data_IF_788439982792
#
_entry.id   IF_788439982792
#
_cell.length_a   1.000
_cell.length_b   1.000
_cell.length_c   1.000
_cell.angle_alpha   90.00
_cell.angle_beta   90.00
_cell.angle_gamma   90.00
#
_symmetry.space_group_name_H-M   'P 1'
#
loop_
_entity.id
_entity.type
_entity.pdbx_description
1 polymer ?
#
# COMPACT_ATOMS: atom_id res chain seq x y z
N UNK A 1 48.10 1.19 9.45
CA UNK A 1 46.64 0.58 8.86
C UNK A 1 45.74 -0.26 9.29
N UNK A 2 45.45 0.33 10.09
CA UNK A 2 44.39 -0.20 11.40
C UNK A 2 43.30 -0.54 10.81
N UNK A 3 42.59 -1.98 10.44
CA UNK A 3 41.88 -2.76 10.15
C UNK A 3 40.10 -1.94 10.76
N UNK A 4 39.64 -1.73 10.21
CA UNK A 4 38.66 -0.74 10.38
C UNK A 4 37.31 -2.01 10.72
N UNK A 5 36.81 -1.78 12.12
CA UNK A 5 36.10 -2.72 13.09
C UNK A 5 34.98 -2.49 12.50
N UNK A 6 34.48 -4.06 11.68
CA UNK A 6 33.21 -4.20 10.86
C UNK A 6 32.34 -4.22 12.50
N UNK A 7 31.45 -2.87 12.52
CA UNK A 7 30.35 -3.21 13.03
C UNK A 7 29.35 -3.98 13.13
N UNK A 8 28.92 -5.16 14.12
CA UNK A 8 28.02 -5.98 13.94
C UNK A 8 26.91 -5.09 13.72
N UNK A 9 25.88 -5.39 12.76
CA UNK A 9 24.81 -4.66 12.87
C UNK A 9 24.06 -5.00 14.05
N UNK A 10 23.14 -3.71 14.80
CA UNK A 10 22.93 -4.16 16.40
C UNK A 10 21.77 -5.58 15.74
N UNK A 11 22.02 -5.89 17.11
CA UNK A 11 20.93 -7.34 17.47
C UNK A 11 19.39 -6.80 17.32
N UNK A 12 18.44 -7.52 17.00
CA UNK A 12 17.18 -7.43 17.37
C UNK A 12 16.42 -6.75 17.81
N UNK A 13 15.97 -5.71 18.99
CA UNK A 13 15.76 -5.71 19.87
C UNK A 13 14.43 -4.63 19.54
N UNK A 14 12.96 -5.91 20.08
CA UNK A 14 11.89 -5.09 19.73
C UNK A 14 11.66 -4.38 20.56
N UNK A 15 10.44 -3.54 21.00
CA UNK A 15 10.20 -2.52 21.61
C UNK A 15 9.47 -2.92 22.75
N UNK A 16 9.58 -2.05 23.72
CA UNK A 16 8.26 -2.70 25.20
C UNK A 16 6.94 -2.19 25.00
N UNK A 17 6.07 -3.48 24.82
CA UNK A 17 4.87 -3.32 24.83
C UNK A 17 4.31 -3.26 26.22
N UNK A 18 3.32 -2.79 26.78
CA UNK A 18 2.33 -2.71 27.75
C UNK A 18 1.15 -3.60 27.27
N UNK A 19 1.31 -4.81 27.92
CA UNK A 19 0.07 -6.09 27.27
C UNK A 19 -1.23 -5.36 27.64
N UNK A 20 -2.00 -5.27 27.39
CA UNK A 20 -4.05 -5.28 27.40
C UNK A 20 -4.23 -6.72 27.83
N UNK A 21 -5.36 -6.48 28.83
CA UNK A 21 -5.88 -7.88 29.01
C UNK A 21 -7.14 -8.54 28.46
N UNK A 22 -7.54 -7.30 27.72
CA UNK A 22 -8.86 -7.25 27.01
C UNK A 22 -8.41 -8.12 25.37
N UNK A 23 -7.22 -7.97 24.98
CA UNK A 23 -6.93 -8.43 23.79
C UNK A 23 -6.13 -10.01 24.28
N UNK A 24 -6.18 -10.60 22.89
CA UNK A 24 -5.50 -12.02 23.01
C UNK A 24 -3.78 -11.49 22.83
N UNK A 25 -2.92 -12.14 23.99
CA UNK A 25 -1.83 -11.60 24.03
C UNK A 25 -1.06 -12.11 22.42
N UNK A 26 -0.89 -12.99 22.15
CA UNK A 26 -0.16 -13.83 20.66
C UNK A 26 -0.50 -12.67 19.76
N UNK A 27 -1.67 -12.02 20.00
CA UNK A 27 -1.97 -11.09 18.56
C UNK A 27 -1.71 -9.60 18.65
N UNK A 28 -1.16 -9.14 20.39
CA UNK A 28 -0.49 -7.65 20.82
C UNK A 28 0.87 -7.72 20.46
N UNK A 29 1.83 -9.38 20.63
CA UNK A 29 3.11 -9.67 20.62
C UNK A 29 3.35 -9.65 19.06
N UNK A 30 2.27 -10.33 18.18
CA UNK A 30 2.47 -10.14 16.76
C UNK A 30 2.85 -8.67 15.95
N UNK A 31 1.43 -8.09 16.65
CA UNK A 31 1.61 -6.42 16.08
C UNK A 31 2.69 -5.92 16.41
N UNK A 32 3.17 -6.08 17.67
CA UNK A 32 4.98 -5.26 18.24
C UNK A 32 5.74 -5.72 17.08
N UNK A 33 5.54 -6.90 17.47
CA UNK A 33 7.01 -7.50 16.13
C UNK A 33 6.44 -7.09 14.89
N UNK A 34 5.46 -7.05 13.94
CA UNK A 34 5.17 -6.65 12.83
C UNK A 34 5.50 -5.35 13.17
N UNK A 35 5.61 -4.22 13.57
CA UNK A 35 5.58 -2.38 13.48
C UNK A 35 7.50 -2.75 13.53
N UNK A 36 8.41 -3.54 14.55
CA UNK A 36 9.65 -3.66 14.80
C UNK A 36 10.30 -4.10 13.58
N UNK A 37 9.60 -5.34 12.86
CA UNK A 37 9.95 -6.03 11.90
C UNK A 37 10.13 -4.23 10.61
N UNK A 38 9.26 -4.00 10.11
CA UNK A 38 8.42 -3.16 9.43
C UNK A 38 9.10 -1.89 9.50
N UNK A 39 9.79 -1.27 10.50
CA UNK A 39 9.82 0.11 11.21
C UNK A 39 11.65 0.03 10.95
N UNK A 40 12.74 -1.45 10.78
CA UNK A 40 13.94 -1.57 10.70
C UNK A 40 14.67 -0.63 9.63
N UNK A 41 15.56 -0.08 9.55
CA UNK A 41 16.59 -0.10 8.12
C UNK A 41 16.96 -1.42 7.53
N UNK A 42 16.90 -1.20 6.18
CA UNK A 42 17.34 -2.32 5.52
C UNK A 42 18.77 -3.44 5.57
N UNK A 43 19.71 -2.48 6.66
CA UNK A 43 21.06 -3.15 6.61
C UNK A 43 20.96 -3.59 7.79
N UNK A 44 19.97 -3.65 8.83
CA UNK A 44 19.51 -4.09 10.01
C UNK A 44 19.61 -5.93 10.09
N UNK A 45 20.03 -6.70 11.00
CA UNK A 45 20.05 -7.95 11.27
C UNK A 45 18.83 -8.95 10.61
N UNK A 46 18.90 -9.70 9.76
CA UNK A 46 17.83 -10.43 9.67
C UNK A 46 17.24 -11.46 10.45
N UNK A 47 17.73 -11.73 11.31
CA UNK A 47 17.84 -12.96 11.97
C UNK A 47 17.05 -12.60 13.16
N UNK A 48 15.56 -13.33 14.11
CA UNK A 48 15.05 -12.76 15.18
C UNK A 48 15.94 -13.67 16.33
N UNK A 49 15.79 -12.87 17.50
CA UNK A 49 16.09 -13.61 18.46
C UNK A 49 15.39 -14.97 18.63
N UNK A 50 15.56 -16.09 19.80
CA UNK A 50 15.11 -17.16 20.09
C UNK A 50 13.47 -16.96 20.59
N UNK A 51 12.80 -17.68 20.67
CA UNK A 51 11.37 -17.96 20.72
C UNK A 51 11.43 -17.36 22.11
N UNK A 52 12.08 -18.35 23.36
CA UNK A 52 12.66 -18.28 24.72
C UNK A 52 12.82 -16.83 24.79
N UNK A 53 13.99 -16.43 24.18
CA UNK A 53 14.15 -14.73 24.25
C UNK A 53 13.06 -13.57 24.25
N UNK A 54 12.63 -13.76 23.27
CA UNK A 54 11.19 -12.94 22.98
C UNK A 54 10.23 -13.08 23.58
N UNK A 55 10.12 -14.36 23.89
CA UNK A 55 8.90 -14.98 25.22
C UNK A 55 8.87 -14.56 26.64
N UNK A 56 10.58 -14.06 26.99
CA UNK A 56 11.53 -13.74 28.06
C UNK A 56 10.93 -11.75 27.59
N UNK A 57 11.15 -11.37 27.03
CA UNK A 57 10.97 -9.77 26.45
C UNK A 57 9.75 -9.17 26.44
N UNK A 58 8.76 -9.89 26.30
CA UNK A 58 7.60 -9.78 26.18
C UNK A 58 6.53 -10.30 27.66
N UNK A 59 7.30 -11.16 28.39
CA UNK A 59 6.62 -11.44 30.00
C UNK A 59 5.61 -12.64 29.37
N UNK A 60 5.69 -13.06 27.89
CA UNK A 60 4.16 -14.28 27.64
C UNK A 60 5.16 -15.66 27.82
N UNK A 61 4.49 -16.55 27.63
CA UNK A 61 4.79 -18.08 27.14
C UNK A 61 5.03 -18.07 26.12
N UNK A 62 5.95 -18.93 25.91
CA UNK A 62 6.49 -19.57 24.72
C UNK A 62 5.54 -19.94 23.17
N UNK A 63 4.12 -20.50 24.34
CA UNK A 63 3.63 -20.81 23.13
C UNK A 63 2.52 -19.79 22.73
N UNK A 64 2.16 -18.97 23.88
CA UNK A 64 1.88 -17.54 23.14
C UNK A 64 2.85 -16.91 21.82
N UNK A 65 4.13 -17.01 22.17
CA UNK A 65 5.09 -16.06 21.42
C UNK A 65 5.07 -17.17 20.25
N UNK A 66 4.51 -18.85 20.02
CA UNK A 66 5.57 -19.58 19.23
C UNK A 66 3.63 -19.31 17.90
N UNK A 67 2.37 -18.92 18.50
CA UNK A 67 1.40 -18.59 18.02
C UNK A 67 1.85 -17.35 17.09
N UNK A 68 2.28 -16.15 17.75
CA UNK A 68 2.33 -14.72 17.30
C UNK A 68 3.44 -15.10 15.94
N UNK A 69 4.44 -15.53 15.82
CA UNK A 69 5.40 -15.68 15.32
C UNK A 69 5.03 -16.50 14.19
N UNK A 70 3.94 -17.62 14.29
CA UNK A 70 3.03 -18.01 12.98
C UNK A 70 2.20 -17.80 12.40
N UNK A 71 1.93 -16.32 12.90
CA UNK A 71 0.41 -15.15 12.22
C UNK A 71 1.45 -14.61 11.24
N UNK A 72 3.21 -13.51 11.63
CA UNK A 72 3.89 -13.23 11.13
C UNK A 72 4.47 -14.40 10.30
N UNK A 73 4.49 -15.80 10.36
CA UNK A 73 5.04 -16.30 8.86
C UNK A 73 3.67 -16.52 7.78
N UNK A 74 2.47 -16.76 8.32
CA UNK A 74 1.83 -16.98 7.83
C UNK A 74 1.33 -15.65 6.59
N UNK A 75 2.03 -14.22 7.41
CA UNK A 75 1.71 -12.99 6.33
C UNK A 75 3.04 -13.27 5.65
N UNK A 76 3.98 -13.92 5.51
CA UNK A 76 5.60 -14.21 4.88
C UNK A 76 6.58 -13.22 5.60
N UNK A 77 6.04 -12.49 6.73
CA UNK A 77 6.95 -11.43 7.33
C UNK A 77 8.18 -12.11 7.81
N UNK A 78 8.24 -12.98 8.29
CA UNK A 78 9.24 -14.44 8.62
C UNK A 78 9.35 -15.91 8.02
N UNK A 79 10.39 -16.05 8.07
CA UNK A 79 10.78 -17.66 7.22
C UNK A 79 11.41 -18.38 8.91
N UNK A 80 10.78 -19.75 9.26
CA UNK A 80 11.01 -20.05 10.18
C UNK A 80 12.03 -21.59 9.98
N UNK A 81 13.24 -22.23 9.92
CA UNK A 81 14.20 -22.96 9.70
C UNK A 81 14.56 -23.85 10.84
N UNK A 82 14.67 -25.09 10.83
CA UNK A 82 14.95 -26.42 11.69
C UNK A 82 16.08 -26.05 12.19
N UNK A 83 16.79 -25.68 13.68
CA UNK A 83 17.69 -25.71 13.79
C UNK A 83 18.77 -24.18 13.68
N UNK A 84 18.17 -23.37 12.53
CA UNK A 84 18.67 -22.22 12.18
C UNK A 84 18.55 -20.99 12.99
N UNK A 85 16.94 -21.03 13.08
CA UNK A 85 16.19 -19.91 13.69
C UNK A 85 15.10 -19.31 12.83
N UNK A 86 14.68 -18.39 13.12
CA UNK A 86 13.75 -17.13 12.81
C UNK A 86 14.55 -15.81 11.96
N UNK A 87 14.17 -16.01 10.44
CA UNK A 87 14.27 -14.79 9.79
C UNK A 87 13.53 -14.26 9.45
N UNK A 88 13.92 -12.92 9.02
CA UNK A 88 13.02 -11.36 8.28
C UNK A 88 12.97 -11.79 7.14
N UNK A 89 12.05 -11.84 6.28
CA UNK A 89 12.08 -11.95 4.98
C UNK A 89 12.64 -10.79 4.25
N UNK A 90 13.90 -10.93 3.24
CA UNK A 90 13.76 -9.25 2.58
C UNK A 90 12.90 -8.62 2.26
N UNK A 91 11.72 -9.40 1.37
CA UNK A 91 10.48 -8.68 0.68
C UNK A 91 9.58 -8.00 2.02
N UNK A 92 9.90 -8.44 3.20
CA UNK A 92 8.75 -7.49 4.17
C UNK A 92 9.47 -5.86 4.07
N UNK A 93 10.65 -6.02 3.99
CA UNK A 93 11.41 -4.52 3.75
C UNK A 93 11.43 -3.78 2.69
N UNK A 94 10.71 -3.98 1.49
CA UNK A 94 10.70 -3.12 0.10
C UNK A 94 8.83 -2.57 0.38
N UNK A 95 9.63 -0.97 0.40
CA UNK A 95 8.79 -0.26 0.83
C UNK A 95 8.65 0.64 -0.62
N UNK A 96 8.13 0.90 -1.55
CA UNK A 96 8.21 1.58 -2.69
C UNK A 96 7.63 3.04 -2.00
N UNK A 97 8.16 3.76 -2.53
CA UNK A 97 7.13 5.15 -2.45
C UNK A 97 6.57 5.61 -3.26
N UNK A 98 5.76 5.97 -2.81
CA UNK A 98 4.42 6.31 -3.89
C UNK A 98 4.97 8.10 -3.81
N UNK A 99 5.79 8.77 -4.45
CA UNK A 99 6.47 10.04 -4.50
C UNK A 99 5.10 10.62 -5.29
N UNK A 100 4.71 11.98 -4.41
CA UNK A 100 3.39 13.58 -5.30
C UNK A 100 5.03 14.05 -5.94
N UNK A 101 5.44 13.44 -7.05
CA UNK A 101 5.82 14.69 -7.98
C UNK A 101 4.89 15.62 -8.90
N UNK A 102 4.96 16.70 -8.53
CA UNK A 102 4.51 18.13 -8.90
C UNK A 102 4.30 18.20 -10.75
N UNK A 103 4.08 16.72 -11.23
CA UNK A 103 4.22 16.80 -12.74
C UNK A 103 3.34 15.46 -13.05
N UNK A 104 2.29 15.27 -14.07
CA UNK A 104 1.61 14.20 -14.26
C UNK A 104 2.49 13.55 -14.97
N UNK A 105 3.55 13.73 -16.04
CA UNK A 105 4.86 13.23 -16.48
C UNK A 105 5.42 12.09 -15.52
N UNK A 106 5.67 12.69 -13.97
CA UNK A 106 6.09 12.18 -13.27
C UNK A 106 5.08 11.12 -12.47
N UNK A 107 4.10 11.54 -12.35
CA UNK A 107 2.93 10.46 -11.72
C UNK A 107 2.61 9.29 -12.77
N UNK A 108 2.70 9.17 -14.30
CA UNK A 108 3.03 8.23 -15.09
C UNK A 108 4.11 7.26 -14.84
N UNK A 109 5.26 8.18 -15.31
CA UNK A 109 5.99 7.50 -14.86
C UNK A 109 6.82 6.11 -13.79
N UNK A 110 6.11 6.65 -12.47
CA UNK A 110 5.82 6.07 -11.35
C UNK A 110 5.40 4.93 -11.43
N UNK A 111 3.88 4.68 -12.55
CA UNK A 111 3.29 3.64 -12.06
C UNK A 111 3.71 3.05 -13.53
N UNK A 112 5.23 3.01 -14.23
CA UNK A 112 4.88 1.85 -15.21
C UNK A 112 5.66 0.40 -14.52
N UNK A 113 5.33 -1.00 -15.32
CA UNK A 113 6.34 -1.96 -14.30
C UNK A 113 5.54 -2.67 -13.27
N UNK A 114 3.91 -2.06 -13.56
CA UNK A 114 2.90 -2.93 -12.66
C UNK A 114 1.96 -3.71 -13.60
N UNK A 115 1.88 -4.78 -13.62
CA UNK A 115 0.71 -5.42 -14.46
C UNK A 115 -0.86 -5.37 -13.95
N UNK A 116 -1.27 -4.26 -14.57
CA UNK A 116 -3.27 -3.86 -14.15
C UNK A 116 -3.90 -5.08 -15.48
N UNK A 117 -4.93 -5.16 -14.13
CA UNK A 117 -5.52 -6.06 -14.78
C UNK A 117 -7.12 -5.08 -14.30
N UNK A 118 -8.54 -5.04 -15.23
CA UNK A 118 -9.73 -4.35 -15.14
C UNK A 118 -10.20 -5.69 -15.03
N UNK A 119 -11.24 -5.06 -13.37
CA UNK A 119 -11.86 -5.94 -12.70
C UNK A 119 -13.05 -5.94 -12.93
N UNK A 120 -13.42 -4.70 -13.60
CA UNK A 120 -15.07 -4.48 -13.52
C UNK A 120 -15.17 -2.72 -14.56
N UNK A 121 -15.78 -2.60 -15.03
CA UNK A 121 -16.44 -1.21 -15.15
C UNK A 121 -17.81 -1.43 -16.50
N UNK A 122 -18.46 0.18 -16.10
CA UNK A 122 -19.94 0.39 -16.37
C UNK A 122 -19.97 1.95 -15.38
N UNK A 123 -21.29 2.23 -16.28
CA UNK A 123 -22.15 3.21 -15.29
C UNK A 123 -22.72 2.98 -14.23
N UNK A 124 -22.55 4.08 -13.40
CA UNK A 124 -23.12 3.90 -11.79
C UNK A 124 -23.48 5.63 -11.90
N UNK A 125 -24.52 5.10 -10.72
CA UNK A 125 -25.30 6.72 -10.09
C UNK A 125 -24.29 7.24 -9.46
N UNK A 126 -24.34 8.48 -9.15
CA UNK A 126 -23.11 9.59 -8.73
C UNK A 126 -22.92 9.02 -7.24
N UNK A 127 -21.96 8.26 -6.58
CA UNK A 127 -21.95 8.19 -5.12
C UNK A 127 -22.32 9.37 -4.21
N UNK A 128 -23.02 9.64 -3.24
CA UNK A 128 -23.11 10.46 -2.35
C UNK A 128 -22.06 10.99 -2.06
N UNK A 129 -20.97 10.28 -1.84
CA UNK A 129 -19.80 10.61 -1.16
C UNK A 129 -18.81 11.45 -2.08
N UNK A 130 -19.35 11.00 -3.17
CA UNK A 130 -18.54 11.78 -4.50
C UNK A 130 -19.76 13.24 -5.49
N UNK A 131 -20.65 13.43 -4.86
CA UNK A 131 -21.88 14.52 -5.63
C UNK A 131 -21.22 15.89 -5.60
N UNK A 132 -20.59 16.40 -4.53
CA UNK A 132 -19.63 17.44 -4.68
C UNK A 132 -18.99 17.79 -5.91
N UNK A 133 -18.23 16.69 -6.37
CA UNK A 133 -17.40 16.28 -7.31
C UNK A 133 -17.95 16.38 -8.89
N UNK A 134 -19.39 15.96 -9.21
CA UNK A 134 -19.79 15.63 -9.97
C UNK A 134 -21.47 17.02 -10.04
N UNK A 135 -21.41 17.78 -9.70
CA UNK A 135 -22.47 18.65 -9.86
C UNK A 135 -23.01 18.68 -11.09
N UNK A 136 -24.65 18.11 -10.48
CA UNK A 136 -25.12 18.17 -12.33
C UNK A 136 -24.99 16.86 -12.98
N UNK A 137 -24.49 16.29 -12.67
CA UNK A 137 -24.11 14.67 -12.99
C UNK A 137 -24.98 13.35 -12.32
N UNK A 138 -26.24 13.17 -13.68
CA UNK A 138 -26.67 11.85 -12.61
C UNK A 138 -26.23 10.46 -12.47
N UNK A 139 -24.92 10.57 -13.10
CA UNK A 139 -24.08 8.83 -13.26
C UNK A 139 -22.81 9.29 -14.02
N UNK A 140 -21.85 8.29 -13.55
CA UNK A 140 -20.43 8.64 -13.64
C UNK A 140 -20.03 7.09 -14.48
N UNK A 141 -18.67 6.33 -14.96
CA UNK A 141 -18.40 5.21 -15.21
C UNK A 141 -17.35 5.07 -14.52
N UNK A 142 -17.86 3.85 -13.88
CA UNK A 142 -16.43 3.21 -12.80
C UNK A 142 -15.65 2.39 -13.61
N UNK A 143 -14.12 2.14 -13.35
CA UNK A 143 -13.33 1.74 -13.39
C UNK A 143 -12.78 0.92 -12.23
N UNK A 144 -12.79 -0.43 -12.06
CA UNK A 144 -12.11 -0.76 -10.97
C UNK A 144 -11.24 -1.86 -11.80
N UNK A 145 -10.06 -1.18 -10.68
CA UNK A 145 -8.69 -2.07 -11.33
C UNK A 145 -7.70 -2.80 -10.31
N UNK A 146 -7.18 -3.88 -10.59
CA UNK A 146 -6.55 -4.34 -9.81
C UNK A 146 -4.55 -4.52 -10.34
N UNK A 147 -4.04 -3.76 -9.25
CA UNK A 147 -2.19 -3.78 -9.87
C UNK A 147 -1.50 -4.44 -9.29
N UNK A 148 -0.48 -5.29 -9.64
CA UNK A 148 0.44 -6.45 -9.03
C UNK A 148 1.93 -6.56 -9.36
N UNK A 149 2.28 -6.57 -8.78
CA UNK A 149 4.12 -5.94 -8.80
C UNK A 149 4.27 -7.74 -9.68
N UNK A 150 4.94 -6.63 -11.14
CA UNK A 150 5.72 -7.41 -12.61
C UNK A 150 6.49 -8.78 -11.86
N UNK A 151 7.23 -8.80 -10.74
CA UNK A 151 7.83 -9.93 -10.44
C UNK A 151 7.92 -10.69 -9.59
N UNK A 152 6.65 -10.32 -8.95
CA UNK A 152 6.42 -11.34 -7.70
C UNK A 152 4.63 -11.52 -7.52
N UNK A 153 3.99 -11.32 -8.59
CA UNK A 153 2.52 -11.32 -8.71
C UNK A 153 1.54 -11.15 -7.78
N UNK A 154 2.70 -10.52 -6.12
CA UNK A 154 1.83 -9.93 -5.08
C UNK A 154 0.29 -8.51 -6.04
N UNK A 155 -0.71 -8.50 -5.33
CA UNK A 155 -1.50 -7.22 -5.67
C UNK A 155 -0.54 -6.01 -5.11
N UNK A 156 -0.39 -4.85 -5.44
CA UNK A 156 0.32 -3.43 -4.89
C UNK A 156 -0.60 -2.73 -4.74
N UNK A 157 -1.93 -2.61 -5.16
CA UNK A 157 -3.36 -1.67 -4.55
C UNK A 157 -4.37 -2.10 -5.79
N UNK A 158 -5.54 -1.38 -5.63
CA UNK A 158 -6.25 -1.66 -6.29
C UNK A 158 -7.19 -0.45 -6.34
N UNK A 159 -7.62 0.19 -7.46
CA UNK A 159 -7.68 1.55 -7.52
C UNK A 159 -9.68 1.47 -8.24
N UNK A 160 -10.42 2.40 -8.01
CA UNK A 160 -11.91 3.11 -8.28
C UNK A 160 -11.67 4.22 -8.96
N UNK A 161 -11.52 4.74 -10.07
CA UNK A 161 -11.91 5.35 -10.84
C UNK A 161 -13.31 6.08 -11.11
N UNK A 162 -13.96 7.15 -10.73
CA UNK A 162 -15.61 7.75 -11.37
C UNK A 162 -15.05 8.84 -12.42
N UNK A 163 -15.08 8.43 -13.63
CA UNK A 163 -15.08 9.33 -14.69
C UNK A 163 -16.41 9.73 -15.32
N UNK A 164 -16.06 11.16 -15.64
CA UNK A 164 -17.83 11.84 -16.45
C UNK A 164 -17.54 11.21 -17.19
N UNK A 165 -19.28 10.72 -17.43
CA UNK A 165 -19.86 9.99 -18.79
C UNK A 165 -19.34 10.19 -19.94
N UNK A 166 -19.33 11.55 -20.57
CA UNK A 166 -18.83 12.10 -21.62
C UNK A 166 -17.40 11.85 -22.18
N UNK A 167 -16.39 12.10 -20.78
CA UNK A 167 -15.07 11.32 -21.31
C UNK A 167 -14.65 9.58 -21.24
N UNK A 168 -15.41 9.24 -20.59
CA UNK A 168 -15.46 7.72 -20.43
C UNK A 168 -16.13 7.32 -21.97
N UNK A 169 -16.54 8.23 -22.66
CA UNK A 169 -17.60 7.39 -24.03
C UNK A 169 -16.10 7.08 -24.98
N UNK A 170 -14.92 8.15 -24.78
CA UNK A 170 -13.74 8.17 -25.19
C UNK A 170 -12.88 6.94 -25.00
N UNK A 171 -13.08 6.08 -24.00
CA UNK A 171 -12.17 5.24 -23.28
C UNK A 171 -12.30 3.91 -23.58
N UNK A 172 -11.20 3.68 -24.30
CA UNK A 172 -10.92 2.14 -24.19
C UNK A 172 -10.16 1.49 -23.24
N UNK A 173 -11.00 0.40 -22.84
CA UNK A 173 -11.01 0.02 -21.34
C UNK A 173 -9.48 -1.53 -21.96
N UNK A 174 -8.89 -1.54 -23.10
CA UNK A 174 -7.97 -1.83 -23.49
C UNK A 174 -6.42 -1.29 -22.89
N UNK A 175 -6.64 0.08 -23.16
CA UNK A 175 -5.74 1.04 -22.50
C UNK A 175 -5.64 1.29 -21.28
N UNK A 176 -6.51 0.75 -20.24
CA UNK A 176 -6.51 0.39 -18.70
C UNK A 176 -5.51 -0.31 -18.31
N UNK A 177 -5.55 -1.03 -19.18
CA UNK A 177 -4.58 -2.53 -18.61
C UNK A 177 -3.13 -1.83 -19.11
N UNK A 178 -2.90 -1.48 -19.66
CA UNK A 178 -1.54 -0.94 -20.61
C UNK A 178 -0.95 0.35 -19.74
N UNK A 179 -2.02 1.12 -19.56
CA UNK A 179 -1.65 2.57 -18.94
C UNK A 179 -2.56 3.41 -18.10
N UNK A 180 -1.36 4.34 -16.65
CA UNK A 180 -2.43 4.63 -15.94
C UNK A 180 -3.80 5.29 -16.42
N UNK A 181 -4.58 5.82 -15.38
CA UNK A 181 -5.48 6.20 -16.22
C UNK A 181 -5.57 7.65 -16.29
N UNK A 182 -4.58 8.25 -15.69
CA UNK A 182 -4.09 9.67 -15.95
C UNK A 182 -3.18 10.06 -17.27
N UNK A 183 -2.81 8.92 -17.75
CA UNK A 183 -2.20 9.26 -19.00
C UNK A 183 -3.28 8.76 -20.46
N UNK A 184 -3.82 7.62 -20.19
CA UNK A 184 -5.25 7.52 -20.30
C UNK A 184 -5.81 8.62 -21.08
N UNK A 185 -6.24 9.86 -20.06
CA UNK A 185 -7.55 11.00 -19.88
C UNK A 185 -6.38 11.42 -20.94
N UNK A 186 -4.77 11.95 -20.65
CA UNK A 186 -4.21 13.00 -21.41
C UNK A 186 -4.00 12.61 -22.47
N UNK A 187 -3.08 11.02 -23.04
CA UNK A 187 -2.83 11.19 -23.92
C UNK A 187 -3.36 10.43 -25.11
N UNK A 188 -4.08 9.29 -25.14
CA UNK A 188 -5.32 9.06 -25.44
C UNK A 188 -6.55 9.43 -26.09
N UNK A 189 -7.29 10.33 -24.82
CA UNK A 189 -8.78 10.98 -25.07
C UNK A 189 -8.46 12.24 -24.91
N UNK A 190 -7.16 12.75 -24.96
CA UNK A 190 -6.81 14.24 -25.04
C UNK A 190 -7.50 15.21 -24.29
N UNK A 191 -7.67 14.81 -23.04
CA UNK A 191 -8.26 15.65 -22.00
C UNK A 191 -7.23 16.43 -21.22
N UNK A 192 -7.29 17.88 -21.72
CA UNK A 192 -6.51 19.40 -21.26
C UNK A 192 -6.42 19.32 -19.95
N UNK A 193 -5.45 18.29 -18.64
CA UNK A 193 -5.29 18.52 -17.09
C UNK A 193 -4.94 19.40 -16.73
N UNK A 194 -5.64 20.55 -16.14
CA UNK A 194 -4.89 21.68 -15.66
C UNK A 194 -4.47 21.34 -14.27
N UNK A 195 -5.06 20.25 -13.64
CA UNK A 195 -4.68 20.35 -12.17
C UNK A 195 -4.80 18.70 -11.48
N UNK A 196 -4.04 18.53 -10.75
CA UNK A 196 -5.05 16.81 -9.77
C UNK A 196 -4.68 17.32 -8.43
N UNK A 197 -5.51 17.26 -7.45
CA UNK A 197 -5.84 17.74 -6.48
C UNK A 197 -5.36 16.08 -5.55
N UNK A 198 -4.62 15.63 -5.03
CA UNK A 198 -4.12 14.86 -4.18
C UNK A 198 -4.53 14.90 -2.57
N UNK A 199 -5.30 13.85 -1.53
CA UNK A 199 -5.51 13.81 -0.42
C UNK A 199 -5.12 12.09 -0.12
N UNK A 200 -4.04 11.89 0.40
CA UNK A 200 -3.81 10.61 1.25
C UNK A 200 -4.06 10.26 2.79
N UNK A 201 -4.51 9.53 3.01
CA UNK A 201 -5.22 9.03 4.71
C UNK A 201 -5.35 7.93 4.47
N UNK A 202 -4.25 7.58 6.22
CA UNK A 202 -4.18 6.24 6.58
C UNK A 202 -5.65 5.51 7.05
N UNK A 203 -5.89 4.18 6.53
CA UNK A 203 -7.66 3.86 7.05
C UNK A 203 -7.25 2.33 7.04
N UNK A 204 -8.19 1.84 7.31
CA UNK A 204 -7.96 0.13 7.54
C UNK A 204 -8.64 -0.46 6.31
N UNK A 205 -8.05 -1.74 6.05
CA UNK A 205 -8.76 -2.50 5.12
C UNK A 205 -9.98 -2.92 5.24
N UNK A 206 -10.92 -2.81 4.36
CA UNK A 206 -12.69 -3.89 4.95
C UNK A 206 -12.56 -5.03 3.94
N UNK A 207 -13.34 -5.53 3.99
CA UNK A 207 -13.55 -7.03 3.53
C UNK A 207 -12.94 -6.98 2.34
N UNK A 208 -13.41 -6.25 1.32
CA UNK A 208 -12.86 -6.27 -0.39
C UNK A 208 -11.50 -5.64 -0.46
N UNK A 209 -11.49 -4.77 0.38
CA UNK A 209 -9.75 -4.46 0.61
C UNK A 209 -8.96 -5.35 0.92
N UNK A 210 -9.28 -5.91 2.11
CA UNK A 210 -8.90 -7.35 2.43
C UNK A 210 -8.45 -8.00 1.48
N UNK A 211 -9.25 -8.67 0.77
CA UNK A 211 -9.52 -9.92 -0.44
C UNK A 211 -8.83 -9.75 -1.37
N UNK A 212 -9.01 -8.43 -1.76
CA UNK A 212 -8.01 -7.71 -3.22
C UNK A 212 -6.86 -7.28 -3.25
N UNK A 213 -6.50 -7.19 -1.77
CA UNK A 213 -4.73 -7.07 -1.55
C UNK A 213 -4.18 -8.11 -0.81
N UNK A 214 -4.96 -9.19 -0.46
CA UNK A 214 -4.48 -10.55 0.24
C UNK A 214 -4.16 -10.21 1.56
N UNK A 215 -4.48 -9.15 2.07
CA UNK A 215 -3.76 -8.63 3.63
C UNK A 215 -4.93 -8.96 4.27
N UNK A 216 -4.57 -8.99 5.67
CA UNK A 216 -5.71 -9.37 6.48
C UNK A 216 -6.84 -8.11 6.93
N UNK A 217 -8.00 -8.65 7.24
CA UNK A 217 -9.13 -7.90 7.84
C UNK A 217 -8.50 -6.92 8.82
N UNK A 218 -8.59 -5.26 8.13
CA UNK A 218 -8.10 -4.24 9.25
C UNK A 218 -6.59 -3.95 9.26
N UNK A 219 -5.84 -4.52 7.79
CA UNK A 219 -4.74 -4.14 7.74
C UNK A 219 -4.92 -2.74 7.78
N UNK A 220 -3.79 -1.86 7.96
CA UNK A 220 -3.17 -0.51 8.18
C UNK A 220 -2.95 -0.71 5.97
N UNK A 221 -3.72 0.41 5.76
CA UNK A 221 -3.47 1.10 4.17
C UNK A 221 -3.36 1.98 3.81
N UNK A 222 -2.54 2.71 2.84
CA UNK A 222 -2.74 4.27 2.54
C UNK A 222 -3.54 4.04 1.81
N UNK A 223 -4.91 5.34 1.42
CA UNK A 223 -5.81 5.75 1.11
C UNK A 223 -5.97 6.60 0.61
N UNK A 224 -5.29 6.72 -0.91
CA UNK A 224 -4.95 7.89 -2.10
C UNK A 224 -6.30 8.39 -2.75
N UNK A 225 -7.04 9.72 -2.23
CA UNK A 225 -7.95 10.33 -3.40
C UNK A 225 -7.31 11.24 -4.56
N UNK A 226 -7.50 11.19 -5.66
CA UNK A 226 -7.02 12.02 -6.53
C UNK A 226 -7.88 12.52 -7.65
N UNK A 227 -8.46 14.24 -7.55
CA UNK A 227 -9.43 14.47 -8.51
C UNK A 227 -8.22 15.57 -9.08
N UNK A 228 -8.65 14.73 -10.73
CA UNK A 228 -7.74 15.47 -11.57
C UNK A 228 -9.27 16.65 -12.72
N UNK A 229 -8.57 17.19 -12.51
CA UNK A 229 -9.64 18.63 -13.60
C UNK A 229 -9.35 19.14 -14.80
N UNK A 230 -9.57 19.35 -15.92
CA UNK A 230 -9.98 19.85 -16.95
C UNK A 230 -9.47 21.62 -16.80
N UNK A 231 -9.41 22.11 -18.00
CA UNK A 231 -9.03 23.94 -17.95
C UNK A 231 -10.38 24.15 -17.66
N UNK A 232 -11.08 24.11 -18.04
CA UNK A 232 -12.56 24.63 -17.07
C UNK A 232 -12.97 24.50 -16.27
N UNK A 233 -11.70 23.84 -15.22
CA UNK A 233 -11.78 23.44 -13.55
C UNK A 233 -13.07 22.49 -13.25
N UNK A 234 -13.74 21.40 -14.17
CA UNK A 234 -14.50 21.05 -14.00
C UNK A 234 -13.60 19.39 -13.68
N UNK A 235 -14.62 18.51 -13.13
CA UNK A 235 -13.69 17.19 -12.49
C UNK A 235 -13.90 16.32 -13.55
N UNK A 236 -13.11 15.76 -14.15
CA UNK A 236 -12.77 14.79 -15.25
C UNK A 236 -13.36 13.13 -14.83
N UNK A 237 -12.05 12.90 -13.49
CA UNK A 237 -11.58 12.16 -12.77
C UNK A 237 -11.52 12.17 -11.51
N UNK A 238 -12.20 11.15 -10.63
CA UNK A 238 -11.86 11.36 -9.54
C UNK A 238 -11.37 9.52 -9.23
N UNK A 239 -10.21 9.30 -9.08
CA UNK A 239 -9.56 8.08 -8.42
C UNK A 239 -9.38 7.95 -7.18
N UNK A 240 -10.06 6.77 -6.80
CA UNK A 240 -9.53 6.23 -5.08
C UNK A 240 -8.67 4.88 -5.47
N UNK A 241 -7.62 4.66 -4.60
CA UNK A 241 -6.55 4.01 -4.98
C UNK A 241 -6.37 3.49 -3.60
N UNK A 242 -6.20 2.12 -3.12
CA UNK A 242 -6.31 1.78 -1.80
C UNK A 242 -4.61 0.77 -1.80
N UNK A 243 -3.70 1.12 -1.64
CA UNK A 243 -2.17 0.65 -1.25
C UNK A 243 -2.16 -0.01 -0.15
N UNK A 244 -1.03 -0.75 0.26
CA UNK A 244 -0.97 -1.80 0.83
C UNK A 244 0.69 -0.74 1.88
N UNK A 245 -0.31 -1.16 3.30
CA UNK A 245 0.74 -0.11 3.99
C UNK A 245 1.99 -0.89 4.74
N UNK A 246 1.72 -1.73 3.98
CA UNK A 246 3.31 -3.10 4.40
C UNK A 246 4.20 -2.64 3.17
N UNK A 247 3.61 -2.08 2.08
CA UNK A 247 4.21 -2.22 0.69
C UNK A 247 4.38 -0.57 0.26
N UNK A 248 3.80 0.30 0.82
CA UNK A 248 3.85 1.66 0.43
C UNK A 248 4.16 2.76 1.13
N UNK A 249 5.09 3.97 0.96
CA UNK A 249 4.95 4.54 1.98
C UNK A 249 4.99 6.33 0.78
N UNK A 250 4.69 7.40 1.44
CA UNK A 250 4.11 8.48 0.75
C UNK A 250 5.43 9.49 0.93
N UNK A 251 5.69 9.80 -0.09
CA UNK A 251 7.08 10.62 0.22
C UNK A 251 6.90 11.92 -0.62
N UNK A 252 6.89 13.38 0.02
CA UNK A 252 6.56 14.75 -0.76
C UNK A 252 8.71 15.20 -0.19
N UNK A 253 9.08 15.80 -1.66
CA UNK A 253 10.18 17.28 -1.35
C UNK A 253 9.76 18.20 -1.90
N UNK A 254 10.24 18.76 -0.57
CA UNK A 254 9.76 20.75 -0.66
C UNK A 254 10.93 21.13 -0.79
N UNK A 255 11.55 22.02 -1.85
CA UNK A 255 12.68 22.67 -1.53
C UNK A 255 12.69 23.95 -1.11
N UNK A 256 13.14 24.62 -0.54
CA UNK A 256 13.71 25.99 -0.05
C UNK A 256 14.01 26.70 -0.31
N UNK A 257 13.75 27.69 -1.03
CA UNK A 257 14.53 28.80 -1.66
C UNK A 257 14.44 29.72 -0.63
#
# INVERSE_FOLDING_TARGET
>A
MSPVDRAHPPAFAPDSLVLNRKLPLWYQVSQSLRASILGRPQDASLRLPTEEQLAGHYGVSVLTMRQALKELETEGLISRHRRRGTFIEPRARRVSPVRLLGSVDAIVAQQSGEATTVLGHGPVPVPGDLAEFFPGCAEVVSYRRLRRDGESDEPTNWAENAVRSDIAARIDVADLERWPMTKVLRDVVGVRISRITDTVEARLADPVTAELLQVPLLSPILHYTGVTYDEESRVVDVARIRYRGDRFSFSVTVEAH
#
